data_IF_420838112646
#
_entry.id   IF_420838112646
#
_cell.length_a   1.000
_cell.length_b   1.000
_cell.length_c   1.000
_cell.angle_alpha   90.00
_cell.angle_beta   90.00
_cell.angle_gamma   90.00
#
_symmetry.space_group_name_H-M   'P 1'
#
loop_
_entity.id
_entity.type
_entity.pdbx_description
1 polymer ?
#
# COMPACT_ATOMS: atom_id res chain seq x y z
N UNK A 1 -57.26 -36.00 25.12
CA UNK A 1 -57.80 -34.67 24.75
C UNK A 1 -57.24 -33.62 24.18
N UNK A 2 -57.14 -33.37 22.96
CA UNK A 2 -57.46 -31.80 22.29
C UNK A 2 -56.73 -31.53 21.82
N UNK A 3 -55.97 -30.82 21.20
CA UNK A 3 -56.43 -29.65 19.97
C UNK A 3 -55.49 -28.31 20.57
N UNK A 4 -54.93 -27.30 19.78
CA UNK A 4 -54.79 -27.05 18.03
C UNK A 4 -53.64 -25.98 17.85
N UNK A 5 -53.43 -25.87 16.79
CA UNK A 5 -52.86 -24.92 15.84
C UNK A 5 -52.52 -23.79 17.04
N UNK A 6 -50.89 -22.73 16.40
CA UNK A 6 -50.90 -21.56 15.35
C UNK A 6 -49.80 -21.01 15.29
N UNK A 7 -49.41 -20.63 13.91
CA UNK A 7 -48.31 -19.43 13.89
C UNK A 7 -47.51 -18.81 14.20
N UNK A 8 -46.64 -18.34 13.65
CA UNK A 8 -46.27 -17.33 13.01
C UNK A 8 -44.58 -17.13 12.65
N UNK A 9 -44.66 -16.37 11.45
CA UNK A 9 -43.43 -16.26 10.66
C UNK A 9 -42.86 -15.02 11.33
N UNK A 10 -41.16 -14.67 10.94
CA UNK A 10 -40.37 -13.29 11.42
C UNK A 10 -39.77 -13.55 10.09
N UNK A 11 -39.75 -12.84 8.97
CA UNK A 11 -38.55 -12.02 8.01
C UNK A 11 -38.16 -10.78 8.69
N UNK A 12 -37.36 -10.44 9.33
CA UNK A 12 -36.09 -9.36 9.13
C UNK A 12 -36.60 -8.42 7.71
N UNK A 13 -37.40 -7.83 7.52
CA UNK A 13 -37.47 -6.35 6.52
C UNK A 13 -38.39 -5.51 7.05
N UNK A 14 -38.06 -4.33 7.00
CA UNK A 14 -38.57 -2.70 7.00
C UNK A 14 -39.87 -2.53 7.79
N UNK A 15 -39.85 -1.73 9.14
CA UNK A 15 -41.01 -0.82 9.06
C UNK A 15 -40.47 0.38 9.77
N UNK A 16 -40.16 1.66 8.93
CA UNK A 16 -41.16 2.49 8.51
C UNK A 16 -42.20 2.85 10.07
N UNK A 17 -41.71 4.58 9.74
CA UNK A 17 -42.16 5.09 11.43
C UNK A 17 -43.45 5.37 11.41
N UNK A 18 -44.46 5.20 12.13
CA UNK A 18 -45.45 5.58 12.44
C UNK A 18 -46.32 6.64 13.47
N UNK A 19 -46.61 7.33 13.06
CA UNK A 19 -47.37 8.80 13.50
C UNK A 19 -48.39 8.26 14.78
N UNK A 20 -47.98 8.79 15.55
CA UNK A 20 -49.54 9.27 16.47
C UNK A 20 -49.66 10.39 16.93
N UNK A 21 -50.59 11.08 16.59
CA UNK A 21 -51.08 12.54 16.95
C UNK A 21 -51.71 12.26 17.87
N UNK A 22 -51.67 13.35 19.35
CA UNK A 22 -53.09 13.92 20.11
C UNK A 22 -52.82 14.70 20.54
N UNK A 23 -53.89 15.70 21.09
CA UNK A 23 -54.03 16.86 20.52
C UNK A 23 -54.73 17.84 22.03
N UNK A 24 -53.86 19.02 22.31
CA UNK A 24 -54.52 19.91 23.04
C UNK A 24 -54.71 20.42 24.35
N UNK A 25 -54.26 20.94 24.99
CA UNK A 25 -55.02 22.04 25.81
C UNK A 25 -54.44 23.09 26.37
N UNK A 26 -54.42 24.64 26.07
CA UNK A 26 -53.86 25.81 26.52
C UNK A 26 -54.94 26.44 27.44
N UNK A 27 -54.31 27.00 28.35
CA UNK A 27 -54.89 27.89 29.50
C UNK A 27 -53.97 29.12 29.87
N UNK A 28 -54.17 29.88 29.89
CA UNK A 28 -54.18 30.95 30.91
C UNK A 28 -52.74 31.62 31.11
N UNK A 29 -52.08 32.74 30.66
CA UNK A 29 -51.87 33.98 31.48
C UNK A 29 -50.65 34.49 32.42
N UNK A 30 -49.52 34.59 32.29
CA UNK A 30 -48.78 35.34 32.05
C UNK A 30 -47.30 35.86 32.56
N UNK A 31 -46.52 36.61 32.10
CA UNK A 31 -45.11 37.40 32.11
C UNK A 31 -43.96 36.29 32.40
N UNK A 32 -43.30 35.89 31.80
CA UNK A 32 -41.73 35.90 31.34
C UNK A 32 -40.96 35.83 30.47
N UNK A 33 -40.74 36.44 29.77
CA UNK A 33 -39.67 35.81 28.57
C UNK A 33 -38.41 34.52 28.89
N UNK A 34 -38.82 33.33 28.78
CA UNK A 34 -37.79 32.29 28.37
C UNK A 34 -38.32 31.36 27.79
N UNK A 35 -37.86 31.13 26.41
CA UNK A 35 -36.95 30.31 25.42
C UNK A 35 -37.65 29.19 25.63
N UNK A 36 -38.91 29.17 25.20
CA UNK A 36 -39.53 27.31 24.67
C UNK A 36 -38.65 27.18 22.96
N UNK A 37 -37.78 26.93 23.22
CA UNK A 37 -37.04 25.93 21.47
C UNK A 37 -37.85 25.02 21.21
N UNK A 38 -38.86 24.92 20.56
CA UNK A 38 -39.37 23.95 19.73
C UNK A 38 -38.81 22.96 18.75
N UNK A 39 -38.33 22.08 19.59
CA UNK A 39 -37.51 21.07 19.38
C UNK A 39 -37.64 20.61 17.72
N UNK A 40 -37.20 20.79 16.69
CA UNK A 40 -36.82 20.67 15.68
C UNK A 40 -36.76 18.77 15.75
N UNK A 41 -37.59 17.32 15.08
CA UNK A 41 -37.28 16.13 15.26
C UNK A 41 -36.44 16.04 13.96
N UNK A 42 -35.77 15.15 14.01
CA UNK A 42 -34.38 14.83 13.42
C UNK A 42 -35.14 14.65 12.02
N UNK A 43 -36.48 14.93 11.82
CA UNK A 43 -36.81 13.77 10.65
C UNK A 43 -36.80 14.70 9.64
N UNK A 44 -37.36 16.25 9.88
CA UNK A 44 -37.47 17.30 8.95
C UNK A 44 -35.96 17.75 7.83
N UNK A 45 -34.77 17.54 8.57
CA UNK A 45 -33.48 17.79 8.03
C UNK A 45 -33.18 16.50 6.38
N UNK A 46 -34.36 15.42 6.61
CA UNK A 46 -33.70 14.45 5.89
C UNK A 46 -34.65 14.87 4.30
N UNK A 47 -35.56 15.87 4.12
CA UNK A 47 -36.45 16.25 3.38
C UNK A 47 -36.15 17.41 2.16
N UNK A 48 -35.44 18.15 2.79
CA UNK A 48 -34.86 19.44 2.11
C UNK A 48 -35.59 20.48 1.73
N UNK A 49 -36.71 20.82 2.82
CA UNK A 49 -37.94 21.38 2.84
C UNK A 49 -37.32 22.97 3.48
N UNK A 50 -36.38 24.12 3.07
CA UNK A 50 -36.65 25.02 3.84
C UNK A 50 -37.33 26.69 3.27
N UNK A 51 -38.23 25.92 3.49
CA UNK A 51 -39.17 27.19 2.58
C UNK A 51 -40.04 28.25 3.96
N UNK A 52 -39.52 28.07 4.96
CA UNK A 52 -40.03 29.15 6.46
C UNK A 52 -38.42 29.61 7.11
N UNK A 53 -37.63 29.72 6.37
CA UNK A 53 -36.20 30.54 7.65
C UNK A 53 -36.19 32.05 7.00
N UNK A 54 -36.81 32.76 8.01
CA UNK A 54 -35.73 34.27 7.66
C UNK A 54 -34.85 34.38 8.25
N UNK A 55 -33.97 34.91 7.25
CA UNK A 55 -32.02 35.86 7.59
C UNK A 55 -32.19 36.12 8.60
N UNK A 56 -32.53 36.00 9.98
CA UNK A 56 -32.14 37.34 11.56
C UNK A 56 -32.77 35.94 12.52
N UNK A 57 -32.76 34.80 12.91
CA UNK A 57 -33.48 34.13 13.82
C UNK A 57 -32.46 32.50 14.40
N UNK A 58 -30.77 32.62 14.19
CA UNK A 58 -30.40 32.18 14.46
C UNK A 58 -28.80 32.55 15.41
N UNK A 59 -29.18 32.91 16.40
CA UNK A 59 -28.69 32.97 17.80
C UNK A 59 -27.49 31.70 18.86
N UNK A 60 -26.83 31.22 18.15
CA UNK A 60 -26.28 30.53 19.25
C UNK A 60 -26.30 29.48 19.07
N UNK A 61 -26.00 28.35 18.06
CA UNK A 61 -24.77 26.55 18.42
C UNK A 61 -24.16 26.71 17.33
N UNK A 62 -22.93 26.69 17.56
CA UNK A 62 -21.95 26.20 16.45
C UNK A 62 -22.44 25.22 15.38
N UNK A 63 -23.18 25.41 14.63
CA UNK A 63 -23.68 25.22 13.36
C UNK A 63 -22.15 26.22 12.43
N UNK A 64 -20.97 25.35 12.76
CA UNK A 64 -19.97 26.16 11.74
C UNK A 64 -21.10 26.30 10.12
N UNK A 65 -20.90 27.18 9.51
CA UNK A 65 -21.36 27.47 8.53
C UNK A 65 -20.85 26.13 7.84
N UNK A 66 -20.67 25.30 7.20
CA UNK A 66 -20.36 24.27 6.50
C UNK A 66 -19.73 24.88 5.49
N UNK A 67 -19.09 25.99 4.97
CA UNK A 67 -18.84 26.66 3.75
C UNK A 67 -19.15 25.92 2.14
N UNK A 68 -19.31 26.59 1.13
CA UNK A 68 -19.51 25.64 0.11
C UNK A 68 -18.80 24.65 -0.07
N UNK A 69 -19.36 23.37 -0.30
CA UNK A 69 -18.68 22.65 -0.80
C UNK A 69 -18.91 21.47 -2.27
N UNK A 70 -18.51 21.83 -3.30
CA UNK A 70 -18.51 21.99 -4.57
C UNK A 70 -18.73 20.54 -5.18
N UNK A 71 -17.46 19.91 -4.55
CA UNK A 71 -17.50 17.96 -4.96
C UNK A 71 -18.48 17.11 -4.37
N UNK A 72 -18.62 17.65 -2.81
CA UNK A 72 -19.74 16.86 -2.16
C UNK A 72 -18.54 15.84 -1.56
N UNK A 73 -17.59 16.10 -1.22
CA UNK A 73 -16.37 15.46 -0.89
C UNK A 73 -16.53 15.07 1.15
N UNK A 74 -17.01 16.26 1.11
CA UNK A 74 -17.19 16.20 3.25
C UNK A 74 -16.65 17.46 3.72
N UNK A 75 -15.90 17.64 2.95
CA UNK A 75 -14.74 19.45 3.05
C UNK A 75 -14.94 20.74 2.65
N UNK A 76 -15.43 21.81 3.33
CA UNK A 76 -16.04 22.93 2.95
C UNK A 76 -14.66 23.79 1.67
N UNK A 77 -15.05 23.93 0.24
CA UNK A 77 -13.83 24.65 -0.16
C UNK A 77 -12.85 25.31 0.23
N UNK A 78 -13.21 26.08 1.13
CA UNK A 78 -12.14 26.67 1.99
C UNK A 78 -10.85 25.96 2.84
N UNK A 79 -11.33 24.94 3.05
CA UNK A 79 -10.10 24.18 3.38
C UNK A 79 -9.70 22.94 2.75
N UNK A 80 -10.74 22.73 1.36
CA UNK A 80 -10.72 21.70 0.58
C UNK A 80 -9.23 21.93 -0.30
N UNK A 81 -8.20 20.92 -0.21
CA UNK A 81 -6.90 21.08 -1.51
C UNK A 81 -7.83 20.74 -2.72
N UNK A 82 -8.73 20.02 -3.06
CA UNK A 82 -9.32 20.08 -4.21
C UNK A 82 -10.43 20.57 -4.43
N UNK A 83 -10.86 21.54 -4.12
CA UNK A 83 -12.63 22.12 -4.42
C UNK A 83 -13.57 21.87 -5.50
N UNK A 84 -13.34 20.69 -6.31
CA UNK A 84 -13.98 20.99 -7.55
C UNK A 84 -13.99 19.03 -7.84
N UNK A 85 -12.61 18.95 -7.54
CA UNK A 85 -12.78 17.08 -7.42
C UNK A 85 -12.72 16.48 -6.08
N UNK A 86 -13.56 15.03 -5.81
CA UNK A 86 -14.03 14.37 -4.73
C UNK A 86 -12.63 13.98 -3.93
N UNK A 87 -12.79 14.57 -3.08
CA UNK A 87 -10.93 13.68 -2.61
C UNK A 87 -11.15 13.95 -0.67
N UNK A 88 -12.15 13.00 -0.10
CA UNK A 88 -12.53 13.43 1.13
C UNK A 88 -10.93 13.05 2.11
N UNK A 89 -10.30 12.28 1.68
CA UNK A 89 -9.05 11.86 1.88
C UNK A 89 -8.12 13.04 2.39
N UNK A 90 -7.70 14.29 1.43
CA UNK A 90 -7.25 15.57 1.42
C UNK A 90 -5.36 14.95 1.15
N UNK A 91 -5.12 14.23 0.48
CA UNK A 91 -3.77 13.88 0.48
C UNK A 91 -3.16 14.59 -0.60
N UNK A 92 -1.89 15.39 -0.02
CA UNK A 92 -1.40 16.29 -0.77
C UNK A 92 0.15 16.28 -0.60
N UNK A 93 0.76 15.00 -1.43
CA UNK A 93 1.46 14.46 -1.26
C UNK A 93 2.99 15.10 -1.19
N UNK A 94 3.00 16.28 -1.93
CA UNK A 94 3.96 16.84 -1.96
C UNK A 94 4.27 18.57 -1.28
N UNK A 95 3.00 17.90 -0.81
CA UNK A 95 3.09 19.12 0.65
C UNK A 95 2.68 20.63 -0.11
N UNK A 96 2.32 20.85 -1.66
CA UNK A 96 2.04 22.13 -2.25
C UNK A 96 1.18 23.27 -1.82
N UNK A 97 0.08 22.20 -1.28
CA UNK A 97 -1.52 23.01 -0.68
C UNK A 97 -2.50 22.63 -2.08
N UNK A 98 -2.04 22.01 -3.20
CA UNK A 98 -2.77 21.34 -3.91
C UNK A 98 -3.11 19.93 -4.07
N UNK A 99 -4.48 19.30 -3.61
CA UNK A 99 -4.82 17.88 -3.61
C UNK A 99 -4.16 16.87 -4.49
N UNK A 100 -3.66 15.89 -4.30
CA UNK A 100 -3.33 14.82 -5.30
C UNK A 100 -4.44 14.10 -6.82
N UNK A 101 -6.02 14.55 -6.14
CA UNK A 101 -6.96 14.21 -6.73
C UNK A 101 -7.27 15.37 -7.94
N UNK A 102 -6.51 16.67 -8.03
CA UNK A 102 -6.85 17.95 -8.87
C UNK A 102 -5.59 18.53 -9.26
N UNK A 103 -4.15 18.18 -8.81
CA UNK A 103 -3.24 18.30 -9.55
C UNK A 103 -3.09 18.05 -10.89
N UNK A 104 -2.71 18.64 -11.90
CA UNK A 104 -2.81 18.11 -13.30
C UNK A 104 -1.24 18.33 -13.56
N UNK A 105 -0.60 19.12 -12.40
CA UNK A 105 0.99 19.11 -13.04
C UNK A 105 2.02 18.02 -12.41
N UNK A 106 2.69 17.58 -13.42
CA UNK A 106 3.16 16.10 -12.61
C UNK A 106 4.11 16.93 -11.59
N UNK A 107 4.22 16.20 -10.24
CA UNK A 107 5.04 16.11 -8.96
C UNK A 107 6.53 16.76 -9.40
N UNK A 108 6.60 17.93 -9.49
CA UNK A 108 7.54 18.81 -9.29
C UNK A 108 8.60 19.06 -7.87
N UNK A 109 8.74 17.50 -7.86
CA UNK A 109 9.83 17.41 -6.90
C UNK A 109 11.23 17.72 -6.98
N UNK A 110 11.39 18.61 -5.91
CA UNK A 110 12.71 19.11 -5.25
C UNK A 110 12.98 18.17 -3.90
N UNK A 111 13.38 16.69 -3.88
CA UNK A 111 14.85 16.82 -3.72
C UNK A 111 15.48 16.11 -4.58
N UNK A 112 16.34 16.64 -4.91
CA UNK A 112 17.60 15.92 -5.74
C UNK A 112 16.95 14.79 -7.14
N UNK A 113 16.98 15.68 -7.78
CA UNK A 113 16.82 14.79 -9.74
C UNK A 113 15.55 14.16 -9.76
N UNK A 114 14.58 14.44 -11.05
CA UNK A 114 13.65 14.17 -11.45
C UNK A 114 13.82 12.57 -11.87
N UNK A 115 13.00 11.94 -11.61
CA UNK A 115 12.64 10.35 -12.03
C UNK A 115 12.72 10.69 -13.48
N UNK A 116 13.93 10.69 -14.16
CA UNK A 116 13.50 10.43 -15.50
C UNK A 116 12.50 9.19 -16.03
N UNK A 117 11.93 9.45 -16.89
CA UNK A 117 11.16 8.05 -17.54
C UNK A 117 12.12 7.03 -18.03
N UNK A 118 13.35 7.40 -18.00
CA UNK A 118 14.66 6.81 -18.13
C UNK A 118 15.11 5.78 -17.06
N UNK A 119 14.60 5.54 -15.91
CA UNK A 119 15.03 5.31 -14.27
C UNK A 119 14.56 3.49 -14.35
N UNK A 120 15.40 2.87 -13.83
CA UNK A 120 14.63 1.52 -13.43
C UNK A 120 13.80 1.27 -12.06
N UNK A 121 12.97 1.41 -11.87
CA UNK A 121 11.84 0.76 -10.77
C UNK A 121 11.89 -0.59 -10.24
N UNK A 122 11.93 -0.02 -8.85
CA UNK A 122 11.77 -1.36 -7.37
C UNK A 122 10.86 -1.19 -6.85
N UNK A 123 9.57 -1.43 -7.44
CA UNK A 123 8.05 -1.05 -6.45
C UNK A 123 8.18 -2.14 -5.50
N UNK A 124 7.87 -2.06 -4.36
CA UNK A 124 8.19 -2.81 -3.24
C UNK A 124 6.40 -2.76 -2.77
N UNK A 125 5.59 -4.09 -2.90
CA UNK A 125 4.27 -3.86 -2.75
C UNK A 125 3.74 -4.27 -1.45
N UNK A 126 3.53 -4.30 -0.28
CA UNK A 126 3.14 -4.34 0.75
C UNK A 126 1.84 -4.53 1.15
N UNK A 127 0.81 -4.20 -0.10
CA UNK A 127 -0.69 -3.79 -0.01
C UNK A 127 -1.39 -5.00 -0.20
N UNK A 128 -0.80 -5.78 -1.06
CA UNK A 128 -1.36 -7.38 -1.42
C UNK A 128 -1.74 -7.48 -3.02
N UNK A 129 -1.93 -8.24 -3.78
CA UNK A 129 -1.91 -8.24 -5.24
C UNK A 129 -2.28 -9.54 -6.00
N UNK A 130 -3.13 -9.32 -6.65
CA UNK A 130 -3.61 -10.74 -7.59
C UNK A 130 -3.13 -11.23 -8.82
N UNK A 131 -1.83 -11.81 -8.36
CA UNK A 131 -1.44 -12.54 -9.66
C UNK A 131 -2.14 -13.28 -11.04
N UNK A 132 -2.76 -12.71 -12.06
CA UNK A 132 -3.63 -12.93 -12.63
C UNK A 132 -2.79 -14.07 -14.03
N UNK A 133 -3.46 -15.68 -13.63
CA UNK A 133 -3.12 -16.60 -14.95
C UNK A 133 -1.37 -16.53 -15.19
N UNK A 134 -0.64 -16.23 -14.36
CA UNK A 134 1.01 -16.43 -14.27
C UNK A 134 0.73 -17.74 -15.05
N UNK A 135 1.81 -17.85 -16.64
CA UNK A 135 1.94 -18.70 -17.31
C UNK A 135 3.03 -19.89 -16.71
N UNK A 136 3.94 -19.18 -15.89
CA UNK A 136 4.97 -20.44 -15.06
C UNK A 136 4.30 -20.49 -14.16
N UNK A 137 3.22 -20.67 -13.43
CA UNK A 137 2.69 -21.41 -12.48
C UNK A 137 1.39 -21.89 -12.98
N UNK A 138 1.48 -22.38 -13.89
CA UNK A 138 0.69 -23.27 -15.20
C UNK A 138 -0.80 -22.70 -15.01
N UNK A 139 -0.57 -21.08 -14.97
CA UNK A 139 -1.77 -20.52 -15.22
C UNK A 139 -2.94 -20.41 -13.97
N UNK A 140 -2.08 -20.95 -12.62
CA UNK A 140 -3.19 -20.48 -11.62
C UNK A 140 -2.93 -19.12 -10.53
N UNK A 141 -4.09 -18.89 -10.70
CA UNK A 141 -4.03 -17.16 -10.26
C UNK A 141 -3.20 -17.68 -8.65
N UNK A 142 -2.56 -16.60 -8.43
CA UNK A 142 -2.05 -16.35 -7.03
C UNK A 142 -2.73 -15.15 -6.14
N UNK A 143 -3.38 -15.21 -5.10
CA UNK A 143 -3.97 -14.25 -4.36
C UNK A 143 -2.61 -13.84 -2.90
N UNK A 144 -1.97 -12.75 -3.32
CA UNK A 144 -1.19 -12.57 -2.07
C UNK A 144 -2.38 -11.82 -1.44
N UNK A 145 -2.23 -11.51 0.09
CA UNK A 145 -2.36 -11.03 1.40
C UNK A 145 -1.75 -9.74 1.29
N UNK A 146 -2.12 -8.34 2.36
CA UNK A 146 -1.18 -8.10 2.26
C UNK A 146 0.08 -8.13 3.78
N UNK A 147 1.18 -7.75 3.62
CA UNK A 147 1.67 -7.85 4.43
C UNK A 147 2.18 -8.21 5.86
N UNK A 148 1.05 -7.27 6.41
CA UNK A 148 0.73 -7.17 7.79
C UNK A 148 1.85 -6.29 8.34
N UNK A 149 2.93 -5.61 8.05
CA UNK A 149 3.28 -4.42 8.48
C UNK A 149 2.63 -3.12 8.65
N UNK A 150 3.15 -2.32 9.82
CA UNK A 150 2.77 -0.95 10.23
C UNK A 150 3.60 -0.36 9.06
N UNK A 151 2.92 0.95 8.85
CA UNK A 151 3.59 2.11 8.22
C UNK A 151 5.12 2.64 8.21
N UNK A 152 5.17 2.50 10.14
CA UNK A 152 6.80 2.75 10.34
C UNK A 152 7.67 1.76 9.74
N UNK A 153 7.10 0.09 9.86
CA UNK A 153 7.90 -1.02 9.38
C UNK A 153 8.12 -0.96 7.84
N UNK A 154 7.09 -0.49 6.91
CA UNK A 154 7.04 -0.36 5.86
C UNK A 154 8.37 0.84 5.63
N UNK A 155 8.52 1.78 5.79
CA UNK A 155 9.28 2.57 5.95
C UNK A 155 10.43 2.60 6.06
N UNK A 156 10.78 1.67 7.11
CA UNK A 156 12.37 1.08 7.99
C UNK A 156 12.56 0.00 7.15
N UNK A 157 11.92 -0.69 6.13
CA UNK A 157 12.13 -2.10 5.60
C UNK A 157 12.27 -1.13 4.22
N UNK A 158 11.61 -0.33 3.77
CA UNK A 158 12.02 0.49 2.05
C UNK A 158 13.35 1.05 2.16
N UNK A 159 13.44 1.95 3.57
CA UNK A 159 14.64 2.50 3.61
C UNK A 159 15.83 2.07 3.62
N UNK A 160 16.12 0.83 4.30
CA UNK A 160 17.04 -0.43 3.90
C UNK A 160 17.06 -1.00 2.65
N UNK A 161 16.18 -1.55 1.65
CA UNK A 161 16.23 -1.43 0.32
C UNK A 161 16.92 -0.45 -0.21
N UNK A 162 16.34 0.62 -0.32
CA UNK A 162 17.37 2.30 -0.78
C UNK A 162 18.71 1.97 -1.10
N UNK A 163 19.16 1.67 0.70
CA UNK A 163 20.44 2.02 1.07
C UNK A 163 21.08 0.60 0.35
N UNK A 164 20.61 -0.84 0.12
CA UNK A 164 21.06 -1.71 -0.62
C UNK A 164 21.31 -1.25 -2.01
N UNK A 165 20.33 -0.34 -2.99
CA UNK A 165 20.12 0.04 -4.30
C UNK A 165 21.00 0.96 -4.88
N UNK A 166 21.61 2.03 -3.44
CA UNK A 166 22.22 3.32 -3.31
C UNK A 166 23.33 3.56 -3.95
N UNK A 167 24.14 2.10 -4.68
CA UNK A 167 25.03 2.25 -5.74
C UNK A 167 24.45 2.34 -7.03
N UNK A 168 23.45 1.84 -7.35
CA UNK A 168 22.67 2.26 -8.81
C UNK A 168 21.92 3.69 -9.01
N UNK A 169 22.85 4.50 -9.28
CA UNK A 169 21.77 6.08 -9.27
C UNK A 169 20.84 5.92 -10.41
N UNK A 170 20.52 4.73 -11.33
CA UNK A 170 19.53 4.62 -12.24
C UNK A 170 18.08 4.05 -11.66
N UNK A 171 18.69 3.57 -10.21
CA UNK A 171 17.41 2.59 -9.77
C UNK A 171 16.97 3.49 -8.47
N UNK A 172 15.37 3.70 -8.93
CA UNK A 172 14.84 3.81 -8.06
C UNK A 172 13.66 2.86 -7.47
N UNK A 173 13.59 3.01 -6.00
CA UNK A 173 12.90 2.02 -4.80
C UNK A 173 11.92 2.83 -4.53
N UNK A 174 10.97 2.39 -4.58
CA UNK A 174 9.72 3.11 -4.33
C UNK A 174 8.69 2.40 -4.07
N UNK A 175 7.53 2.73 -2.91
CA UNK A 175 6.33 1.83 -2.10
C UNK A 175 4.80 2.66 -3.13
N UNK A 176 5.55 3.91 -4.25
CA UNK A 176 4.27 4.41 -4.58
C UNK A 176 4.22 4.28 -6.27
N UNK A 177 2.93 3.63 -6.05
CA UNK A 177 2.37 2.76 -7.08
C UNK A 177 2.11 3.42 -8.50
N UNK A 178 2.49 4.75 -8.43
CA UNK A 178 2.21 6.06 -9.51
C UNK A 178 3.49 6.15 -10.00
N UNK A 179 4.64 6.56 -9.42
CA UNK A 179 5.75 6.03 -9.37
C UNK A 179 6.33 4.47 -10.64
N UNK A 180 5.78 3.04 -9.98
CA UNK A 180 5.78 2.14 -10.61
C UNK A 180 4.91 2.18 -11.91
N UNK A 181 3.90 2.59 -12.08
CA UNK A 181 3.41 2.28 -13.04
C UNK A 181 3.93 3.64 -14.45
N UNK A 182 4.39 5.08 -13.87
CA UNK A 182 5.31 5.76 -14.59
C UNK A 182 6.41 5.33 -15.53
N UNK A 183 7.10 3.89 -14.94
CA UNK A 183 8.17 3.84 -15.67
C UNK A 183 7.67 2.39 -16.54
N UNK A 184 8.30 2.15 -17.71
CA UNK A 184 8.13 1.36 -18.84
C UNK A 184 8.34 -0.45 -18.17
N UNK A 185 7.11 -1.08 -18.65
CA UNK A 185 7.12 -2.55 -18.35
C UNK A 185 8.57 -3.58 -18.43
N UNK A 186 9.69 -2.89 -19.18
CA UNK A 186 10.22 -3.04 -19.23
C UNK A 186 11.91 -2.36 -18.38
N UNK A 187 11.29 -1.74 -17.94
CA UNK A 187 12.11 -0.57 -16.64
C UNK A 187 11.43 -1.29 -15.34
N UNK A 188 10.85 -1.59 -15.34
CA UNK A 188 10.07 -2.17 -13.56
C UNK A 188 10.26 -3.26 -13.07
N UNK A 189 10.09 -3.31 -12.00
CA UNK A 189 9.79 -4.73 -11.27
C UNK A 189 8.82 -4.27 -10.23
N UNK A 190 8.16 -5.34 -9.16
CA UNK A 190 7.50 -5.59 -8.36
C UNK A 190 8.26 -6.55 -7.76
N UNK A 191 8.22 -6.45 -6.63
CA UNK A 191 8.84 -7.49 -5.57
C UNK A 191 6.85 -7.21 -4.62
N UNK A 192 6.56 -8.09 -4.41
CA UNK A 192 5.19 -8.63 -3.76
C UNK A 192 5.93 -8.94 -2.16
N UNK A 193 5.37 -8.13 -1.39
CA UNK A 193 5.57 -8.55 0.04
C UNK A 193 4.24 -9.02 0.94
N UNK A 194 4.23 -10.38 1.03
CA UNK A 194 2.83 -10.86 1.04
C UNK A 194 3.19 -11.99 2.84
N UNK A 195 1.71 -11.91 3.22
CA UNK A 195 1.87 -13.43 4.30
C UNK A 195 1.76 -14.16 3.69
N UNK A 196 0.98 -14.63 2.82
CA UNK A 196 0.80 -16.15 2.17
C UNK A 196 1.35 -16.74 1.54
N UNK A 197 2.29 -18.39 1.53
CA UNK A 197 3.31 -18.84 1.17
C UNK A 197 2.33 -20.15 0.36
N UNK A 198 1.23 -20.49 0.53
CA UNK A 198 0.72 -21.69 0.56
C UNK A 198 0.95 -22.11 -0.79
N UNK A 199 1.47 -21.37 -2.12
CA UNK A 199 1.13 -21.75 -3.26
C UNK A 199 2.65 -22.52 -3.27
N UNK A 200 3.76 -21.94 -2.77
CA UNK A 200 5.04 -22.16 -2.90
C UNK A 200 5.41 -23.02 -2.06
N UNK A 201 5.90 -22.80 -0.57
CA UNK A 201 5.98 -23.58 0.45
C UNK A 201 6.90 -22.67 1.30
N UNK A 202 8.19 -23.48 1.92
CA UNK A 202 9.30 -22.93 3.04
C UNK A 202 10.29 -22.49 2.44
N UNK A 203 10.04 -21.26 1.99
CA UNK A 203 11.32 -20.21 1.83
C UNK A 203 10.84 -18.49 2.33
N UNK A 204 11.67 -17.64 2.69
CA UNK A 204 11.65 -16.32 2.68
C UNK A 204 11.08 -15.89 1.58
N UNK A 205 11.35 -16.25 0.20
CA UNK A 205 11.15 -15.75 -0.88
C UNK A 205 11.09 -16.05 -2.44
N UNK A 206 10.51 -15.85 -3.27
CA UNK A 206 11.09 -16.64 -4.28
C UNK A 206 11.12 -15.37 -5.65
N UNK A 207 11.32 -15.71 -6.55
CA UNK A 207 12.02 -14.96 -8.01
C UNK A 207 12.35 -15.63 -8.82
N UNK A 208 11.72 -15.33 -10.51
CA UNK A 208 12.74 -16.00 -11.36
C UNK A 208 13.72 -15.28 -11.48
N UNK A 209 15.13 -15.76 -12.87
CA UNK A 209 15.79 -14.92 -12.56
C UNK A 209 15.55 -14.17 -14.31
N UNK A 210 16.06 -12.85 -13.99
CA UNK A 210 16.30 -11.96 -15.37
C UNK A 210 14.77 -11.91 -15.87
N UNK A 211 13.52 -11.84 -15.34
CA UNK A 211 12.33 -11.80 -16.10
C UNK A 211 12.36 -9.79 -16.56
N UNK A 212 13.52 -9.27 -15.58
CA UNK A 212 13.51 -8.00 -16.34
C UNK A 212 13.36 -7.88 -17.98
N UNK A 213 14.35 -8.91 -18.79
CA UNK A 213 15.05 -8.89 -20.00
C UNK A 213 13.68 -9.38 -21.00
N UNK A 214 12.74 -10.12 -20.62
CA UNK A 214 11.28 -10.07 -20.80
C UNK A 214 10.66 -9.21 -21.13
N UNK A 215 10.02 -8.42 -21.09
CA UNK A 215 9.38 -7.49 -21.11
C UNK A 215 8.16 -7.06 -20.32
N UNK A 216 8.18 -8.20 -19.52
CA UNK A 216 6.90 -8.89 -18.58
C UNK A 216 7.02 -8.15 -17.10
N UNK A 217 5.62 -7.51 -16.85
CA UNK A 217 5.65 -7.41 -15.47
C UNK A 217 5.59 -8.97 -14.47
N UNK A 218 6.85 -9.68 -14.16
CA UNK A 218 6.48 -10.93 -13.43
C UNK A 218 7.32 -10.70 -11.78
N UNK A 219 6.46 -10.11 -11.12
CA UNK A 219 6.87 -9.95 -9.92
C UNK A 219 7.83 -11.23 -9.20
N UNK A 220 8.56 -10.87 -8.26
CA UNK A 220 9.34 -11.10 -7.25
C UNK A 220 8.16 -11.59 -6.19
N UNK A 221 8.66 -12.25 -5.33
CA UNK A 221 8.01 -12.54 -4.05
C UNK A 221 8.58 -13.00 -2.67
N UNK A 222 8.23 -12.18 -1.66
CA UNK A 222 8.49 -12.30 -0.21
C UNK A 222 7.74 -12.66 0.58
N UNK A 223 7.94 -13.49 1.19
CA UNK A 223 6.92 -14.08 2.56
C UNK A 223 7.08 -13.71 3.85
N UNK A 224 6.59 -12.75 4.20
CA UNK A 224 6.64 -11.67 5.79
C UNK A 224 6.62 -12.56 6.79
N UNK A 225 5.30 -13.43 6.54
CA UNK A 225 5.26 -14.41 7.85
C UNK A 225 6.11 -15.65 7.85
N UNK A 226 6.65 -16.15 6.76
CA UNK A 226 7.81 -16.85 7.25
C UNK A 226 8.89 -16.51 7.78
N UNK A 227 9.30 -15.66 7.02
CA UNK A 227 10.23 -14.36 7.69
C UNK A 227 10.16 -14.01 9.19
N UNK A 228 9.07 -14.69 9.87
CA UNK A 228 8.78 -14.02 11.31
C UNK A 228 8.26 -12.56 11.19
N UNK A 229 7.55 -11.94 10.18
CA UNK A 229 7.26 -10.23 10.44
C UNK A 229 8.96 -9.78 10.79
N UNK A 230 9.98 -9.84 10.83
CA UNK A 230 11.24 -9.65 11.35
C UNK A 230 11.95 -8.54 10.06
N UNK A 231 11.52 -7.28 10.19
CA UNK A 231 11.79 -6.04 9.39
C UNK A 231 13.26 -6.03 8.24
N UNK A 232 14.36 -6.62 9.54
CA UNK A 232 15.57 -7.45 9.06
C UNK A 232 15.24 -8.45 7.95
N UNK A 233 14.95 -9.54 7.64
CA UNK A 233 14.96 -10.40 7.05
C UNK A 233 14.11 -10.25 5.41
N UNK A 234 12.93 -9.22 5.75
CA UNK A 234 11.89 -9.10 4.97
C UNK A 234 12.83 -8.14 3.69
N UNK A 235 13.71 -6.76 4.28
CA UNK A 235 14.26 -6.26 3.10
C UNK A 235 15.15 -6.94 2.63
N UNK A 236 16.64 -7.59 3.28
CA UNK A 236 17.31 -8.46 2.66
C UNK A 236 17.03 -9.53 1.59
N UNK A 237 15.22 -10.01 2.23
CA UNK A 237 14.73 -10.72 1.05
C UNK A 237 14.42 -10.28 -0.09
N UNK A 238 13.47 -8.42 0.39
CA UNK A 238 13.06 -7.60 -0.67
C UNK A 238 14.28 -7.75 -1.79
N UNK A 239 15.67 -7.15 -1.14
CA UNK A 239 17.00 -6.89 -2.09
C UNK A 239 17.15 -7.70 -2.57
N UNK A 240 17.19 -9.54 -2.73
CA UNK A 240 17.72 -10.66 -2.82
C UNK A 240 16.82 -10.82 -3.79
N UNK A 241 15.46 -11.22 -4.15
CA UNK A 241 14.65 -11.59 -4.70
C UNK A 241 14.42 -10.51 -6.30
N UNK A 242 14.79 -8.72 -5.96
CA UNK A 242 15.12 -8.14 -6.51
C UNK A 242 15.94 -8.45 -8.12
N UNK A 243 17.09 -8.70 -7.22
CA UNK A 243 18.35 -9.09 -7.86
C UNK A 243 18.31 -10.26 -8.66
N UNK A 244 17.98 -11.49 -8.39
CA UNK A 244 17.11 -12.51 -9.40
C UNK A 244 16.53 -11.55 -10.36
N UNK A 245 15.76 -11.11 -10.29
CA UNK A 245 14.95 -10.86 -11.16
C UNK A 245 16.01 -9.61 -12.19
N UNK A 246 16.89 -9.04 -11.92
CA UNK A 246 18.09 -8.43 -12.47
C UNK A 246 19.09 -9.37 -12.89
N UNK A 247 19.06 -10.72 -12.99
CA UNK A 247 19.97 -12.02 -13.11
C UNK A 247 21.12 -12.45 -12.51
N UNK A 248 21.00 -11.79 -11.34
CA UNK A 248 21.39 -12.48 -10.45
C UNK A 248 21.75 -13.92 -9.54
N UNK A 249 22.75 -14.64 -9.82
CA UNK A 249 22.44 -16.51 -8.93
C UNK A 249 22.56 -16.00 -7.40
N UNK A 250 22.46 -17.12 -7.01
CA UNK A 250 22.76 -17.03 -5.50
C UNK A 250 23.98 -17.05 -5.58
N UNK A 251 25.34 -16.42 -4.65
CA UNK A 251 26.18 -16.36 -4.03
C UNK A 251 27.04 -17.40 -3.03
N UNK A 252 27.35 -19.12 -4.25
CA UNK A 252 27.27 -20.16 -3.21
C UNK A 252 28.29 -20.16 -2.42
N UNK A 253 28.81 -21.20 -1.94
CA UNK A 253 30.34 -21.21 -0.77
C UNK A 253 30.25 -22.67 -1.17
N UNK A 254 31.93 -22.37 -1.70
CA UNK A 254 32.23 -23.76 -1.87
C UNK A 254 33.88 -23.51 -0.63
N UNK A 255 34.28 -24.90 -0.12
CA UNK A 255 35.88 -24.83 -0.14
C UNK A 255 36.86 -24.51 -0.85
N UNK A 256 37.88 -24.88 -0.08
CA UNK A 256 39.34 -24.52 -1.44
C UNK A 256 40.12 -25.33 -2.20
N UNK A 257 38.96 -26.64 -1.51
CA UNK A 257 39.20 -27.67 -3.03
C UNK A 257 38.06 -27.84 -4.31
N UNK A 258 37.38 -26.64 -4.22
CA UNK A 258 36.01 -25.91 -5.10
C UNK A 258 34.72 -27.33 -4.47
N UNK A 259 34.89 -28.21 -3.65
CA UNK A 259 33.16 -28.54 -3.22
C UNK A 259 32.50 -27.58 -2.98
N UNK A 260 31.09 -28.55 -3.19
CA UNK A 260 30.07 -27.22 -2.68
C UNK A 260 29.78 -27.19 -1.31
N UNK A 261 29.59 -26.12 -0.64
CA UNK A 261 29.33 -26.21 0.72
C UNK A 261 28.00 -25.90 1.43
N UNK A 262 27.99 -24.87 0.51
CA UNK A 262 26.28 -24.05 0.57
C UNK A 262 25.94 -23.45 -0.44
N UNK A 263 24.38 -23.53 -0.59
CA UNK A 263 23.97 -22.99 -2.02
C UNK A 263 23.79 -21.19 -1.68
N UNK A 264 23.84 -21.23 -0.22
CA UNK A 264 24.06 -19.40 0.54
C UNK A 264 24.63 -19.40 1.19
N UNK A 265 25.98 -18.72 0.44
CA UNK A 265 27.11 -18.17 1.14
C UNK A 265 26.79 -16.95 2.57
N UNK A 266 27.33 -17.43 3.97
CA UNK A 266 26.81 -17.05 5.27
C UNK A 266 27.65 -15.65 5.42
N UNK A 267 28.59 -15.34 4.59
CA UNK A 267 30.01 -14.48 4.68
C UNK A 267 30.32 -14.58 5.58
N UNK A 268 31.09 -13.40 6.51
CA UNK A 268 32.23 -13.85 7.74
C UNK A 268 32.88 -11.90 8.03
N UNK A 269 32.80 -11.96 9.52
CA UNK A 269 33.62 -10.74 9.82
C UNK A 269 32.08 -9.27 9.55
N UNK A 270 31.15 -9.98 10.08
CA UNK A 270 30.19 -8.87 10.00
C UNK A 270 29.49 -8.72 8.46
N UNK A 271 29.84 -9.49 7.69
CA UNK A 271 29.34 -9.04 6.18
C UNK A 271 28.84 -10.09 5.62
N UNK A 272 27.93 -9.92 4.78
CA UNK A 272 27.32 -11.45 3.83
C UNK A 272 27.08 -10.78 2.59
N UNK A 273 26.85 -11.67 1.95
CA UNK A 273 26.46 -11.06 0.31
C UNK A 273 25.41 -11.06 0.25
N UNK A 274 24.42 -10.61 -0.38
CA UNK A 274 23.05 -10.28 -0.15
C UNK A 274 22.26 -11.09 -1.44
N UNK A 275 23.09 -11.65 -2.16
CA UNK A 275 22.84 -13.23 -3.16
C UNK A 275 23.09 -14.44 -2.21
N UNK A 276 23.74 -14.03 -0.82
CA UNK A 276 24.09 -15.31 -0.09
C UNK A 276 22.86 -15.15 1.24
N UNK A 277 22.98 -15.67 2.48
CA UNK A 277 22.76 -15.31 3.26
C UNK A 277 23.29 -14.40 4.36
N UNK A 278 22.41 -13.09 4.02
CA UNK A 278 22.86 -12.09 4.77
C UNK A 278 21.77 -11.58 5.92
N UNK A 279 20.81 -12.18 6.11
CA UNK A 279 19.76 -12.48 7.46
C UNK A 279 20.64 -12.45 9.13
N UNK A 280 21.54 -13.23 9.03
CA UNK A 280 22.47 -13.25 10.29
C UNK A 280 23.05 -12.52 10.38
N UNK A 281 24.22 -11.76 9.41
CA UNK A 281 25.42 -10.62 9.48
C UNK A 281 24.54 -9.06 9.64
N UNK A 282 25.69 -8.53 10.19
CA UNK A 282 25.04 -6.92 10.53
C UNK A 282 24.74 -6.35 9.23
N UNK A 283 25.55 -6.54 7.75
CA UNK A 283 25.73 -6.08 6.85
C UNK A 283 25.27 -6.94 5.92
N UNK A 284 24.60 -6.76 4.64
CA UNK A 284 24.04 -7.04 3.35
C UNK A 284 25.06 -6.44 2.47
N UNK A 285 25.58 -6.79 1.31
CA UNK A 285 26.19 -6.16 0.71
C UNK A 285 26.46 -6.51 -1.17
N UNK A 286 26.07 -6.20 -2.35
CA UNK A 286 26.79 -6.18 -3.42
C UNK A 286 28.25 -6.84 -3.13
N UNK A 287 28.18 -8.46 -3.72
CA UNK A 287 29.27 -9.05 -3.50
C UNK A 287 29.86 -9.43 -5.08
N UNK A 288 31.55 -9.68 -4.64
CA UNK A 288 31.84 -10.55 -5.85
C UNK A 288 32.63 -11.68 -5.28
N UNK A 289 31.91 -12.87 -6.34
CA UNK A 289 31.80 -14.13 -5.63
C UNK A 289 31.76 -15.27 -6.50
N UNK A 290 31.75 -16.71 -6.03
CA UNK A 290 31.17 -17.25 -6.89
C UNK A 290 29.89 -18.13 -6.76
N UNK A 291 29.32 -18.46 -7.88
CA UNK A 291 27.56 -18.33 -8.24
C UNK A 291 27.40 -19.92 -8.48
N UNK A 292 26.40 -20.68 -8.39
CA UNK A 292 25.71 -21.76 -8.13
C UNK A 292 26.38 -22.51 -9.60
N UNK A 293 27.10 -21.72 -10.62
CA UNK A 293 27.80 -22.38 -11.74
C UNK A 293 28.69 -22.90 -11.77
N UNK A 294 29.57 -22.89 -10.30
CA UNK A 294 31.09 -23.43 -10.01
C UNK A 294 31.51 -22.64 -9.83
N UNK A 295 32.62 -22.82 -8.84
CA UNK A 295 33.67 -22.48 -7.80
C UNK A 295 35.03 -21.90 -8.48
N UNK A 296 34.72 -21.82 -9.87
CA UNK A 296 35.52 -20.82 -10.50
C UNK A 296 34.41 -20.34 -11.73
N UNK A 297 33.55 -19.92 -11.63
CA UNK A 297 32.59 -19.12 -12.27
C UNK A 297 32.26 -18.37 -10.77
N UNK A 298 32.89 -16.60 -11.26
CA UNK A 298 32.60 -15.52 -10.91
C UNK A 298 31.43 -14.76 -10.86
N UNK A 299 30.35 -14.13 -9.94
CA UNK A 299 29.62 -13.27 -10.23
C UNK A 299 29.81 -11.67 -9.58
N UNK A 300 30.09 -10.99 -10.44
CA UNK A 300 30.40 -9.45 -9.56
C UNK A 300 28.93 -9.27 -9.58
N UNK A 301 28.33 -9.22 -8.60
CA UNK A 301 26.39 -8.42 -8.31
C UNK A 301 26.28 -6.96 -9.14
N UNK A 302 27.57 -6.23 -8.52
CA UNK A 302 27.34 -4.67 -8.94
C UNK A 302 27.55 -4.64 -10.31
N UNK A 303 28.23 -5.07 -11.04
CA UNK A 303 28.68 -5.23 -12.18
C UNK A 303 27.56 -5.74 -13.42
N UNK A 304 27.10 -6.80 -13.06
CA UNK A 304 25.74 -7.27 -13.60
C UNK A 304 24.47 -6.44 -13.62
N UNK A 305 24.52 -6.03 -12.33
CA UNK A 305 23.04 -5.19 -11.78
C UNK A 305 23.26 -3.85 -12.86
N UNK A 306 24.55 -2.99 -12.73
CA UNK A 306 24.98 -2.10 -13.90
C UNK A 306 24.99 -1.99 -15.28
N UNK A 307 25.03 -3.06 -15.71
CA UNK A 307 25.25 -3.86 -17.31
C UNK A 307 23.57 -3.74 -17.62
N UNK A 308 22.39 -4.35 -16.60
CA UNK A 308 21.24 -4.67 -16.60
C UNK A 308 20.82 -3.06 -17.05
N UNK A 309 20.81 -2.07 -15.57
CA UNK A 309 20.43 -0.99 -15.30
C UNK A 309 21.20 0.45 -16.54
N UNK A 310 21.33 -0.09 -17.11
CA UNK A 310 22.12 1.33 -18.05
C UNK A 310 21.29 2.21 -19.19
#
# INVERSE_FOLDING_TARGET
MKRVLFYSLLLFSAAACQKEDSVQTETTELLNQQSASKKIETCDFLKGNYNNVRRGDLSETNVTAKGRDRDRDGIADASDNCPSTYNPDQLDADNDGTGDACDNNSITTNPTTPVSTSSWVIFLDFDGQTVTTPYWNGGRTIECTPSGFSSTEIANILTEVKNDYSVFPTIVVTTDSTVYFAASAAKRQRVIITENNSWYGGAGGVAYLNTISWGMDIPAFVFSKALGYNQKYNWEAASHEAGHTLGLNHQTKYDDNCNFVADYNPGGNGEAPIMGVSYYQPVGKWWVGTAYSGCNTMQDDAKLIANKVR
#
